data_IF_789628032522
#
_entry.id   IF_789628032522
#
_cell.length_a   1.000
_cell.length_b   1.000
_cell.length_c   1.000
_cell.angle_alpha   90.00
_cell.angle_beta   90.00
_cell.angle_gamma   90.00
#
_symmetry.space_group_name_H-M   'P 1'
#
loop_
_entity.id
_entity.type
_entity.pdbx_description
1 polymer ?
#
# COMPACT_ATOMS: atom_id res chain seq x y z
N UNK A 1 13.38 -7.22 -31.48
CA UNK A 1 13.93 -6.22 -30.41
C UNK A 1 13.43 -6.65 -29.13
N UNK A 2 14.35 -6.95 -28.36
CA UNK A 2 14.15 -6.99 -26.78
C UNK A 2 14.70 -5.27 -26.20
N UNK A 3 13.69 -4.94 -25.38
CA UNK A 3 14.01 -3.87 -24.97
C UNK A 3 14.65 -4.33 -23.34
N UNK A 4 15.78 -4.42 -23.19
CA UNK A 4 16.37 -4.14 -22.57
C UNK A 4 16.60 -3.65 -21.41
N UNK A 5 15.89 -3.79 -19.93
CA UNK A 5 14.90 -3.30 -19.00
C UNK A 5 16.52 -2.81 -18.20
N UNK A 6 16.21 -1.55 -18.27
CA UNK A 6 16.97 -0.25 -17.24
C UNK A 6 17.05 -1.21 -15.91
N UNK A 7 18.21 -1.22 -15.72
CA UNK A 7 18.45 -1.73 -13.74
C UNK A 7 18.55 -0.83 -13.25
N UNK A 8 17.88 -0.26 -13.74
CA UNK A 8 18.02 1.50 -12.24
C UNK A 8 16.87 1.80 -11.61
N UNK A 9 15.89 0.79 -11.63
CA UNK A 9 14.85 1.86 -10.99
C UNK A 9 14.40 1.05 -9.77
N UNK A 10 14.80 0.15 -9.10
CA UNK A 10 14.48 0.00 -7.92
C UNK A 10 14.92 0.60 -6.36
N UNK A 11 16.06 1.09 -7.07
CA UNK A 11 16.69 1.72 -5.58
C UNK A 11 15.71 3.38 -4.97
N UNK A 12 14.65 3.58 -5.64
CA UNK A 12 14.30 4.65 -5.30
C UNK A 12 12.66 4.11 -4.71
N UNK A 13 12.44 3.12 -4.32
CA UNK A 13 10.69 2.54 -4.11
C UNK A 13 11.21 2.87 -1.98
N UNK A 14 11.92 2.91 -1.91
CA UNK A 14 12.11 2.84 0.00
C UNK A 14 11.95 4.69 0.24
N UNK A 15 12.25 5.66 -1.23
CA UNK A 15 11.88 7.00 -1.13
C UNK A 15 10.68 7.27 -0.61
N UNK A 16 9.59 6.13 -0.96
CA UNK A 16 7.98 6.49 -1.52
C UNK A 16 7.01 5.70 -0.54
N UNK A 17 6.43 6.39 -0.02
CA UNK A 17 4.54 5.58 0.18
C UNK A 17 3.49 5.51 -1.01
N UNK A 18 3.75 4.39 -1.41
CA UNK A 18 3.02 3.90 -2.79
C UNK A 18 1.44 4.13 -2.34
N UNK A 19 0.32 4.47 -2.83
CA UNK A 19 -0.81 4.59 -3.07
C UNK A 19 -1.37 4.68 -4.33
N UNK A 20 -2.11 3.10 -4.40
CA UNK A 20 -3.01 3.53 -5.85
C UNK A 20 -4.47 3.59 -5.70
N UNK A 21 -4.92 4.36 -6.37
CA UNK A 21 -6.78 4.55 -6.31
C UNK A 21 -7.04 3.78 -7.90
N UNK A 22 -8.03 2.98 -7.31
CA UNK A 22 -8.59 2.47 -8.88
C UNK A 22 -10.48 3.20 -8.58
N UNK A 23 -10.69 4.06 -9.65
CA UNK A 23 -11.90 4.74 -9.86
C UNK A 23 -12.68 3.99 -11.00
N UNK A 24 -12.24 2.15 -11.73
CA UNK A 24 -12.71 1.92 -12.73
C UNK A 24 -14.05 1.76 -12.53
N UNK A 25 -14.38 1.38 -11.64
CA UNK A 25 -15.81 0.79 -10.81
C UNK A 25 -17.39 2.47 -10.48
N UNK A 26 -16.11 3.70 -10.09
CA UNK A 26 -16.82 4.64 -9.57
C UNK A 26 -17.91 4.81 -10.46
N UNK A 27 -18.39 4.50 -11.43
CA UNK A 27 -19.64 4.90 -12.50
C UNK A 27 -20.82 4.13 -12.37
N UNK A 28 -20.39 2.84 -12.34
CA UNK A 28 -21.37 1.62 -11.49
C UNK A 28 -21.75 1.55 -10.53
N UNK A 29 -20.81 1.16 -9.24
CA UNK A 29 -20.90 1.43 -7.87
C UNK A 29 -20.38 2.21 -7.10
N UNK A 30 -20.72 3.63 -7.57
CA UNK A 30 -19.85 4.57 -6.45
C UNK A 30 -18.78 4.32 -5.79
N UNK A 31 -17.77 3.51 -5.42
CA UNK A 31 -16.90 2.18 -5.25
C UNK A 31 -15.18 2.98 -5.57
N UNK A 32 -14.53 3.65 -4.76
CA UNK A 32 -13.24 3.64 -5.14
C UNK A 32 -12.48 2.71 -4.31
N UNK A 33 -11.65 2.18 -4.61
CA UNK A 33 -10.66 0.88 -4.65
C UNK A 33 -9.49 1.77 -4.01
N UNK A 34 -8.62 1.65 -3.11
CA UNK A 34 -7.55 2.38 -2.59
C UNK A 34 -6.62 1.00 -2.53
N UNK A 35 -5.56 1.13 -2.55
CA UNK A 35 -4.49 0.13 -2.43
C UNK A 35 -3.16 0.25 -1.78
N UNK A 36 -2.51 0.15 -0.63
CA UNK A 36 -1.44 0.60 0.04
C UNK A 36 -0.15 -0.11 -0.54
N UNK A 37 0.91 -0.27 -0.38
CA UNK A 37 1.63 -1.01 -0.90
C UNK A 37 3.03 -0.92 0.62
N UNK A 38 3.44 -1.60 0.97
CA UNK A 38 3.92 -1.48 2.61
C UNK A 38 5.26 -1.72 2.39
N UNK A 39 6.48 -1.65 2.74
CA UNK A 39 7.77 -2.80 2.67
C UNK A 39 7.44 -3.13 4.13
N UNK A 40 7.13 -4.94 3.85
CA UNK A 40 7.59 -5.21 5.37
C UNK A 40 8.60 -5.26 6.15
N UNK A 41 9.67 -4.95 5.88
CA UNK A 41 11.20 -4.96 6.78
C UNK A 41 11.12 -3.61 7.71
N UNK A 42 10.39 -2.84 7.18
CA UNK A 42 10.04 -1.77 7.83
C UNK A 42 9.65 -1.46 8.76
N UNK A 43 8.58 -2.61 9.21
CA UNK A 43 7.66 -2.50 10.36
C UNK A 43 8.26 -3.48 11.49
N UNK A 44 9.48 -3.87 11.58
CA UNK A 44 10.12 -4.87 12.04
C UNK A 44 11.66 -4.60 12.40
N UNK A 45 12.26 -3.70 11.50
CA UNK A 45 13.58 -3.42 12.20
C UNK A 45 14.23 -2.07 12.02
N UNK A 46 15.39 -1.55 12.22
CA UNK A 46 15.86 -0.40 12.22
C UNK A 46 16.14 0.25 10.31
N UNK A 47 15.85 1.02 10.04
CA UNK A 47 16.14 1.71 8.75
C UNK A 47 17.29 0.91 8.09
N UNK A 48 17.79 0.93 8.46
CA UNK A 48 19.42 0.21 7.73
C UNK A 48 19.53 -1.06 7.23
N UNK A 49 18.84 -1.51 7.87
CA UNK A 49 18.61 -3.38 8.17
C UNK A 49 17.45 -3.19 6.52
N UNK A 50 16.71 -2.40 7.30
CA UNK A 50 15.10 -2.69 6.34
C UNK A 50 15.55 -2.46 5.14
N UNK A 51 16.68 -1.45 4.27
CA UNK A 51 16.75 -1.13 3.38
C UNK A 51 17.45 -2.65 2.78
N UNK A 52 18.39 -3.18 2.95
CA UNK A 52 19.01 -4.71 2.59
C UNK A 52 17.76 -5.32 2.79
N UNK A 53 16.95 -5.61 3.28
CA UNK A 53 16.12 -6.58 3.64
C UNK A 53 15.19 -6.54 2.14
N UNK A 54 14.60 -5.03 2.36
CA UNK A 54 13.57 -4.19 0.81
C UNK A 54 13.86 -5.04 -0.51
N UNK A 55 15.18 -5.53 -1.08
CA UNK A 55 15.65 -6.39 -2.05
C UNK A 55 15.48 -7.94 -2.14
N UNK A 56 15.45 -8.39 -0.92
CA UNK A 56 15.32 -9.98 -0.97
C UNK A 56 14.00 -10.86 -1.11
N UNK A 57 13.87 -11.05 -2.61
CA UNK A 57 12.42 -12.12 -2.83
C UNK A 57 12.19 -12.95 -2.31
N UNK A 58 13.23 -13.38 -0.97
CA UNK A 58 13.06 -14.42 -0.06
C UNK A 58 12.90 -14.39 1.07
N UNK A 59 12.53 -12.96 1.54
CA UNK A 59 12.38 -12.40 2.58
C UNK A 59 10.80 -13.01 3.51
N UNK A 60 10.09 -12.50 2.75
CA UNK A 60 8.74 -13.09 3.08
C UNK A 60 8.44 -13.99 3.20
N UNK A 61 9.06 -15.09 2.01
CA UNK A 61 8.68 -16.69 2.42
C UNK A 61 9.69 -17.05 3.28
N UNK A 62 10.75 -16.55 3.93
CA UNK A 62 11.61 -17.24 5.33
C UNK A 62 10.46 -17.39 6.48
N UNK A 63 9.22 -16.15 6.70
CA UNK A 63 8.67 -15.86 7.58
C UNK A 63 7.87 -16.92 7.99
N UNK A 64 7.25 -17.16 9.32
CA UNK A 64 6.37 -17.93 10.40
C UNK A 64 5.13 -17.33 9.80
N UNK A 65 3.97 -18.36 10.07
CA UNK A 65 2.82 -17.70 10.35
C UNK A 65 2.47 -16.63 11.55
N UNK A 66 3.37 -16.75 12.21
CA UNK A 66 2.99 -15.90 13.54
C UNK A 66 3.88 -14.90 13.38
N UNK A 67 4.63 -14.44 12.52
CA UNK A 67 5.20 -13.24 11.89
C UNK A 67 4.84 -12.77 11.35
N UNK A 68 3.89 -13.46 10.11
CA UNK A 68 3.25 -12.38 9.06
C UNK A 68 1.95 -12.31 9.64
N UNK A 69 1.07 -12.77 11.03
CA UNK A 69 0.05 -12.12 11.13
C UNK A 69 0.72 -10.89 12.48
N UNK A 70 1.75 -10.90 12.56
CA UNK A 70 2.69 -9.86 13.05
C UNK A 70 2.66 -8.64 12.27
N UNK A 71 3.10 -9.05 11.17
CA UNK A 71 3.38 -7.96 10.40
C UNK A 71 1.85 -7.20 9.66
N UNK A 72 1.25 -8.16 9.29
CA UNK A 72 -0.44 -7.16 9.43
C UNK A 72 -0.51 -6.27 10.72
N UNK A 73 -0.48 -6.63 11.53
CA UNK A 73 -0.73 -5.79 12.85
C UNK A 73 -0.14 -4.86 12.60
N UNK A 74 1.41 -5.13 12.95
CA UNK A 74 2.38 -3.63 12.43
C UNK A 74 1.93 -2.81 11.33
N UNK A 75 1.57 -3.20 10.47
CA UNK A 75 1.14 -2.41 8.71
C UNK A 75 -0.16 -1.41 9.03
N UNK A 76 -1.17 -2.20 9.59
CA UNK A 76 -2.76 -1.36 10.12
C UNK A 76 -1.80 -0.47 11.14
N UNK A 77 -1.60 -0.24 12.15
CA UNK A 77 -1.11 0.62 12.68
C UNK A 77 0.25 2.30 12.19
N UNK A 78 1.03 1.16 11.44
CA UNK A 78 1.33 1.97 10.17
C UNK A 78 0.82 2.87 9.31
N UNK A 79 -0.43 2.31 9.03
CA UNK A 79 -0.96 2.94 7.58
C UNK A 79 -1.90 3.96 8.31
N UNK A 80 -2.39 3.54 9.82
CA UNK A 80 -3.42 4.25 10.33
C UNK A 80 -2.31 6.34 10.96
N UNK A 81 -1.10 5.77 11.35
CA UNK A 81 -0.25 7.02 11.61
C UNK A 81 0.19 7.38 10.56
N UNK A 82 0.64 7.37 9.63
CA UNK A 82 1.14 7.68 8.10
C UNK A 82 0.31 8.41 7.14
N UNK A 83 -0.97 8.01 7.38
CA UNK A 83 -2.18 8.65 6.63
C UNK A 83 -3.36 8.71 6.78
N UNK A 84 -4.51 9.85 6.33
CA UNK A 84 -5.45 10.16 6.75
C UNK A 84 -6.31 10.21 5.81
N UNK A 85 -7.39 9.33 5.24
CA UNK A 85 -8.18 9.13 4.31
C UNK A 85 -10.06 9.96 4.81
N UNK A 86 -10.12 10.54 4.36
CA UNK A 86 -11.88 11.44 4.60
C UNK A 86 -12.49 11.84 3.66
N UNK A 87 -13.59 11.62 3.42
CA UNK A 87 -14.51 11.88 2.04
C UNK A 87 -15.34 13.52 2.51
N UNK A 88 -14.87 14.61 1.47
CA UNK A 88 -14.52 16.20 2.13
C UNK A 88 -14.29 16.16 3.34
N UNK A 89 -14.97 17.34 4.00
CA UNK A 89 -14.50 17.24 5.53
C UNK A 89 -14.68 16.45 6.33
N UNK A 90 -14.97 15.63 6.00
CA UNK A 90 -15.75 14.49 6.84
C UNK A 90 -14.85 13.40 8.10
N UNK A 91 -15.24 12.95 8.52
CA UNK A 91 -14.66 12.13 9.78
C UNK A 91 -13.22 11.29 9.18
N UNK A 92 -12.18 10.83 9.86
CA UNK A 92 -11.45 10.20 8.85
C UNK A 92 -11.94 8.80 8.99
N UNK A 93 -11.48 8.32 8.02
CA UNK A 93 -11.85 6.50 8.02
C UNK A 93 -10.75 5.92 8.76
N UNK A 94 -11.33 4.52 9.43
CA UNK A 94 -10.70 3.74 10.56
C UNK A 94 -9.53 2.98 9.59
N UNK A 95 -8.93 3.74 8.98
CA UNK A 95 -7.35 2.65 8.41
C UNK A 95 -6.99 1.82 9.13
N UNK A 96 -7.27 1.36 10.70
CA UNK A 96 -6.37 0.43 10.87
C UNK A 96 -7.44 -0.66 11.01
N UNK A 97 -8.79 -0.27 11.06
CA UNK A 97 -10.06 -1.86 11.51
C UNK A 97 -10.34 -1.90 10.05
N UNK A 98 -10.08 -1.12 8.99
CA UNK A 98 -11.10 -1.24 7.68
C UNK A 98 -9.99 -2.15 6.56
N UNK A 99 -8.90 -1.43 6.78
CA UNK A 99 -7.84 -2.19 5.32
C UNK A 99 -7.91 -3.89 5.73
N UNK A 100 -7.88 -4.60 4.70
CA UNK A 100 -8.07 -5.98 4.03
C UNK A 100 -6.51 -5.97 4.03
N UNK A 101 -6.24 -7.13 4.30
CA UNK A 101 -4.99 -7.55 3.68
C UNK A 101 -4.78 -9.13 2.56
N UNK A 102 -3.82 -9.67 2.25
CA UNK A 102 -3.96 -11.15 1.55
C UNK A 102 -4.16 -12.27 3.20
N UNK A 103 -4.46 -13.41 2.24
CA UNK A 103 -4.00 -14.57 3.00
C UNK A 103 -2.45 -14.81 3.27
N UNK A 104 -2.09 -15.59 4.20
CA UNK A 104 -0.68 -15.65 4.43
C UNK A 104 -0.09 -16.44 3.49
N UNK A 105 -0.67 -17.10 2.88
CA UNK A 105 0.04 -17.51 1.50
C UNK A 105 0.36 -16.58 0.53
N UNK A 106 -0.47 -15.74 0.46
CA UNK A 106 -0.51 -14.38 -0.66
C UNK A 106 0.49 -13.66 0.06
N UNK A 107 0.75 -13.10 1.18
CA UNK A 107 1.66 -12.52 1.97
C UNK A 107 3.45 -12.80 1.43
N UNK A 108 3.23 -14.58 1.63
CA UNK A 108 4.40 -15.22 0.94
C UNK A 108 4.85 -15.16 -0.16
N UNK A 109 4.01 -14.96 -0.99
CA UNK A 109 4.22 -15.24 -2.67
C UNK A 109 4.27 -13.96 -2.97
N UNK A 110 4.18 -12.79 -2.40
CA UNK A 110 3.32 -11.53 -3.06
C UNK A 110 4.37 -10.94 -4.28
N UNK A 111 5.17 -10.91 -4.71
CA UNK A 111 5.94 -11.12 -6.20
C UNK A 111 4.97 -11.75 -7.39
N UNK A 112 4.39 -12.45 -6.75
CA UNK A 112 3.26 -12.97 -7.69
C UNK A 112 2.07 -12.23 -8.15
N UNK A 113 2.04 -10.87 -7.72
CA UNK A 113 1.23 -10.23 -8.31
C UNK A 113 1.50 -9.00 -8.79
N UNK A 114 2.93 -8.70 -9.12
CA UNK A 114 3.57 -7.53 -9.60
C UNK A 114 4.65 -6.79 -8.37
N UNK A 115 3.93 -7.46 -7.03
CA UNK A 115 4.66 -6.55 -5.76
C UNK A 115 6.40 -6.56 -5.91
N UNK A 116 6.80 -5.25 -5.75
CA UNK A 116 8.12 -5.37 -5.28
C UNK A 116 8.33 -6.50 -3.97
N UNK A 117 9.59 -6.76 -4.27
CA UNK A 117 10.50 -7.47 -3.08
C UNK A 117 10.22 -7.41 -1.54
N UNK A 118 9.49 -8.07 -1.12
CA UNK A 118 9.29 -7.59 0.51
C UNK A 118 8.05 -7.21 0.48
N UNK A 119 7.31 -6.79 -0.03
CA UNK A 119 6.79 -5.68 -0.04
C UNK A 119 5.00 -6.71 0.54
N UNK A 120 4.18 -6.32 1.52
CA UNK A 120 2.93 -6.74 1.20
C UNK A 120 1.93 -5.29 0.99
N UNK A 121 0.54 -5.62 0.46
CA UNK A 121 0.03 -4.67 0.19
C UNK A 121 -1.65 -4.81 0.85
N UNK A 122 -2.06 -3.67 1.55
CA UNK A 122 -3.86 -3.96 2.01
C UNK A 122 -3.94 -3.07 1.07
N UNK A 123 -5.76 -3.19 1.07
CA UNK A 123 -6.72 -2.93 0.44
C UNK A 123 -7.56 -2.09 1.43
N UNK A 124 -8.37 -1.18 0.25
CA UNK A 124 -9.82 -0.76 0.93
C UNK A 124 -10.46 -0.52 0.04
N UNK A 125 -11.84 -0.87 0.05
CA UNK A 125 -12.90 -0.48 -1.09
C UNK A 125 -13.63 0.39 -0.09
N UNK A 126 -13.62 1.69 -0.69
CA UNK A 126 -14.91 2.72 -0.06
C UNK A 126 -16.07 3.11 -1.26
N UNK A 127 -17.30 3.13 0.12
CA UNK A 127 -18.61 3.24 -1.06
C UNK A 127 -18.52 4.94 -0.70
N UNK A 128 -18.37 5.72 -1.71
CA UNK A 128 -18.50 7.32 -1.89
C UNK A 128 -20.19 7.56 -1.02
N UNK A 129 -20.02 8.25 -0.28
CA UNK A 129 -21.55 9.03 0.34
C UNK A 129 -22.26 9.29 -0.65
N UNK A 130 -23.67 9.64 -0.54
CA UNK A 130 -24.15 10.59 -1.49
C UNK A 130 -24.24 12.32 -1.17
N UNK A 131 -23.48 12.80 -2.40
CA UNK A 131 -23.25 13.99 -2.01
C UNK A 131 -21.74 14.60 -2.32
N UNK A 132 -21.10 13.56 -2.05
CA UNK A 132 -19.41 13.23 -1.78
C UNK A 132 -18.86 13.37 -3.19
N UNK A 133 -17.95 14.25 -3.24
CA UNK A 133 -17.28 14.60 -4.67
C UNK A 133 -15.48 14.65 -4.48
N UNK A 134 -15.34 14.39 -3.36
CA UNK A 134 -13.74 14.30 -2.85
C UNK A 134 -13.70 13.23 -1.82
N UNK A 135 -12.95 12.72 -2.10
CA UNK A 135 -11.61 12.10 -1.16
C UNK A 135 -10.48 12.61 -1.27
N UNK A 136 -10.34 13.06 0.39
CA UNK A 136 -8.72 13.49 0.90
C UNK A 136 -8.08 12.32 1.16
N UNK A 137 -6.64 12.56 0.79
CA UNK A 137 -5.84 11.58 1.23
C UNK A 137 -4.82 12.79 2.25
N UNK A 138 -4.24 12.54 3.52
CA UNK A 138 -3.34 13.73 3.99
C UNK A 138 -2.43 12.34 4.55
N UNK A 139 -1.04 12.99 4.52
CA UNK A 139 0.25 12.11 4.39
C UNK A 139 0.95 12.84 5.30
N UNK A 140 1.43 11.81 6.71
CA UNK A 140 2.30 12.29 7.44
C UNK A 140 3.34 13.05 7.17
N UNK A 141 3.74 14.48 7.75
CA UNK A 141 5.23 15.21 7.18
C UNK A 141 6.39 14.53 8.23
N UNK A 142 5.70 13.76 9.29
CA UNK A 142 6.92 12.99 9.95
C UNK A 142 7.54 11.49 9.47
N UNK A 143 6.67 10.98 7.92
CA UNK A 143 7.13 9.97 7.14
C UNK A 143 8.66 9.39 6.88
N UNK A 144 9.45 10.85 6.43
CA UNK A 144 10.79 10.97 5.89
C UNK A 144 10.37 10.39 4.66
N UNK A 145 9.32 9.87 3.72
CA UNK A 145 9.54 9.47 2.73
C UNK A 145 8.26 10.81 2.06
N UNK A 146 8.30 10.28 0.34
CA UNK A 146 7.35 11.06 -0.88
C UNK A 146 6.51 10.41 -0.59
N UNK A 147 5.38 10.44 -1.06
CA UNK A 147 3.78 10.01 -1.72
C UNK A 147 3.97 10.07 -2.86
N UNK A 148 3.59 9.07 -3.25
CA UNK A 148 3.58 8.48 -4.72
C UNK A 148 2.23 7.94 -5.24
N UNK A 149 1.00 8.77 -5.53
CA UNK A 149 0.09 8.36 -5.52
C UNK A 149 0.10 8.28 -7.50
N UNK A 150 -0.83 6.88 -7.58
CA UNK A 150 -1.49 6.75 -8.96
C UNK A 150 -2.65 6.63 -8.62
N UNK A 151 -3.03 6.98 -9.62
CA UNK A 151 -4.75 7.18 -10.49
C UNK A 151 -4.78 6.24 -11.18
N UNK A 152 -5.88 5.43 -11.12
CA UNK A 152 -6.27 4.59 -12.38
C UNK A 152 -7.68 5.09 -12.60
N UNK A 153 -7.81 5.35 -13.49
CA UNK A 153 -9.43 6.00 -14.11
C UNK A 153 -10.47 5.47 -15.31
N UNK A 154 -11.44 5.51 -15.12
CA UNK A 154 -12.05 4.89 -16.42
C UNK A 154 -11.56 5.29 -17.57
N UNK A 155 -11.52 4.52 -19.04
CA UNK A 155 -10.82 5.34 -20.09
C UNK A 155 -11.66 6.42 -20.76
N UNK A 156 -13.01 6.59 -20.24
CA UNK A 156 -13.94 7.91 -20.69
C UNK A 156 -14.05 8.45 -19.24
N UNK A 157 -13.46 9.69 -18.67
CA UNK A 157 -12.98 10.32 -17.31
C UNK A 157 -13.49 11.94 -18.32
#
# INVERSE_FOLDING_TARGET
MAMVGVPGVKAHQELYHNIEMDLSMFERTRTVGVSFTIHAPELLMDPSQAARAMYDSRWLKSRGDGELKRLVSLARVHLADRFTLSFEEGAPLDLAGETTFGNLDELRNGEERGLSPACIQAWLELKVPPGAHALHVKHSAHSEKRLMLVVQRPNDF
#
